data_IF_413059408475
#
_entry.id   IF_413059408475
#
_cell.length_a   1.000
_cell.length_b   1.000
_cell.length_c   1.000
_cell.angle_alpha   90.00
_cell.angle_beta   90.00
_cell.angle_gamma   90.00
#
_symmetry.space_group_name_H-M   'P 1'
#
loop_
_entity.id
_entity.type
_entity.pdbx_description
1 polymer ?
#
# COMPACT_ATOMS: atom_id res chain seq x y z
N UNK A 1 -68.64 52.05 25.92
CA UNK A 1 -67.02 52.39 26.35
C UNK A 1 -67.55 50.52 26.26
N UNK A 2 -67.40 50.20 25.52
CA UNK A 2 -67.03 48.27 25.21
C UNK A 2 -66.68 47.79 24.13
N UNK A 3 -66.50 49.22 22.85
CA UNK A 3 -65.65 48.63 21.93
C UNK A 3 -64.25 48.87 21.95
N UNK A 4 -63.19 49.65 22.62
CA UNK A 4 -62.36 49.98 23.01
C UNK A 4 -61.28 49.20 23.70
N UNK A 5 -62.01 48.50 24.22
CA UNK A 5 -61.12 47.61 25.07
C UNK A 5 -60.50 46.16 24.33
N UNK A 6 -61.08 45.82 23.48
CA UNK A 6 -61.23 44.51 22.09
C UNK A 6 -60.05 44.97 21.73
N UNK A 7 -59.81 45.64 21.13
CA UNK A 7 -58.63 46.08 20.24
C UNK A 7 -57.16 46.41 20.36
N UNK A 8 -57.12 46.69 22.09
CA UNK A 8 -56.30 46.28 22.76
C UNK A 8 -55.56 45.41 23.06
N UNK A 9 -56.56 44.17 23.01
CA UNK A 9 -55.78 42.92 23.55
C UNK A 9 -55.50 42.07 22.04
N UNK A 10 -56.11 42.47 21.20
CA UNK A 10 -55.45 41.52 19.67
C UNK A 10 -54.05 42.14 19.42
N UNK A 11 -53.82 43.66 19.63
CA UNK A 11 -52.35 44.22 19.50
C UNK A 11 -51.66 43.48 20.37
N UNK A 12 -51.48 43.35 21.48
CA UNK A 12 -50.23 42.59 22.25
C UNK A 12 -50.01 41.33 22.17
N UNK A 13 -50.79 40.65 21.27
CA UNK A 13 -50.35 39.13 20.83
C UNK A 13 -50.14 38.90 19.49
N UNK A 14 -50.24 39.93 18.47
CA UNK A 14 -49.20 39.96 17.53
C UNK A 14 -47.97 40.46 17.50
N UNK A 15 -47.35 41.06 18.71
CA UNK A 15 -46.26 41.46 18.99
C UNK A 15 -45.63 40.54 20.08
N UNK A 16 -45.95 39.52 20.44
CA UNK A 16 -45.69 37.97 20.60
C UNK A 16 -45.20 36.96 20.24
N UNK A 17 -45.80 36.82 19.04
CA UNK A 17 -45.55 36.30 18.05
C UNK A 17 -44.10 36.22 16.73
N UNK A 18 -43.25 37.07 17.53
CA UNK A 18 -42.25 37.83 16.09
C UNK A 18 -41.08 37.96 16.78
N UNK A 19 -41.09 37.48 17.94
CA UNK A 19 -39.89 37.67 18.76
C UNK A 19 -39.18 35.96 19.37
N UNK A 20 -39.87 35.21 18.50
CA UNK A 20 -39.81 33.65 18.48
C UNK A 20 -38.70 33.40 17.47
N UNK A 21 -38.61 33.64 16.26
CA UNK A 21 -37.76 33.53 14.82
C UNK A 21 -36.59 34.19 14.87
N UNK A 22 -35.51 33.71 15.65
CA UNK A 22 -34.49 34.17 15.74
C UNK A 22 -33.60 33.43 16.81
N UNK A 23 -33.30 32.34 16.86
CA UNK A 23 -31.90 31.60 17.37
C UNK A 23 -32.09 30.26 17.17
N UNK A 24 -32.18 29.59 15.96
CA UNK A 24 -31.70 28.21 15.46
C UNK A 24 -30.33 28.57 16.08
N UNK A 25 -29.36 28.28 16.59
CA UNK A 25 -28.51 27.86 16.89
C UNK A 25 -28.30 26.38 16.21
N UNK A 26 -28.04 26.36 15.10
CA UNK A 26 -27.56 24.51 14.50
C UNK A 26 -26.78 24.11 15.25
N UNK A 27 -26.73 23.83 16.44
CA UNK A 27 -26.29 23.24 17.36
C UNK A 27 -25.67 21.89 15.68
N UNK A 28 -24.19 22.41 15.21
CA UNK A 28 -23.37 21.63 14.72
C UNK A 28 -23.09 20.51 15.69
N UNK A 29 -23.63 19.30 15.69
CA UNK A 29 -23.82 17.66 16.26
C UNK A 29 -22.29 17.82 16.06
N UNK A 30 -21.70 18.08 17.03
CA UNK A 30 -19.89 17.49 16.98
C UNK A 30 -19.95 16.07 16.79
N UNK A 31 -19.89 15.50 15.69
CA UNK A 31 -19.93 13.67 15.36
C UNK A 31 -19.13 13.43 16.76
N UNK A 32 -19.45 12.57 17.36
CA UNK A 32 -19.01 11.97 18.31
C UNK A 32 -17.96 10.98 17.75
N UNK A 33 -16.71 11.28 18.19
CA UNK A 33 -15.79 10.81 17.66
C UNK A 33 -15.81 9.08 17.76
N UNK A 34 -15.34 8.37 16.68
CA UNK A 34 -15.55 7.08 16.94
C UNK A 34 -14.40 6.42 17.26
N UNK A 35 -14.87 5.66 17.89
CA UNK A 35 -14.21 5.03 19.50
C UNK A 35 -13.58 3.43 18.42
N UNK A 36 -12.47 3.65 18.54
CA UNK A 36 -11.86 2.21 17.85
C UNK A 36 -12.01 0.94 18.63
N UNK A 37 -12.63 -0.11 17.91
CA UNK A 37 -12.78 -1.47 18.67
C UNK A 37 -11.69 -2.02 19.48
N UNK A 38 -10.54 -2.10 18.59
CA UNK A 38 -8.89 -2.03 19.93
C UNK A 38 -8.27 -0.80 19.70
N UNK A 39 -7.76 -0.70 20.91
CA UNK A 39 -6.54 0.13 20.87
C UNK A 39 -4.86 -0.37 20.53
N UNK A 40 -4.86 -1.68 20.36
CA UNK A 40 -3.67 -1.75 20.15
C UNK A 40 -3.32 -3.07 19.12
N UNK A 41 -3.07 -2.40 18.39
CA UNK A 41 -2.83 -3.09 16.84
C UNK A 41 -1.28 -3.82 16.84
N UNK A 42 -1.27 -5.61 17.05
CA UNK A 42 0.21 -6.10 16.25
C UNK A 42 0.76 -6.07 14.65
N UNK A 43 1.52 -5.40 14.03
CA UNK A 43 2.16 -5.20 13.07
C UNK A 43 3.10 -5.88 12.46
N UNK A 44 3.17 -6.06 11.42
CA UNK A 44 4.44 -6.23 10.82
C UNK A 44 4.52 -5.93 9.51
N UNK A 45 5.69 -4.99 8.98
CA UNK A 45 6.08 -4.26 8.05
C UNK A 45 7.35 -4.83 7.51
N UNK A 46 7.57 -5.78 7.49
CA UNK A 46 9.30 -6.30 7.19
C UNK A 46 10.33 -5.36 7.70
N UNK A 47 11.36 -6.47 6.85
CA UNK A 47 12.63 -5.74 7.13
C UNK A 47 13.15 -4.48 6.69
N UNK A 48 12.55 -3.99 5.70
CA UNK A 48 12.71 -2.81 4.78
C UNK A 48 11.89 -1.84 5.05
N UNK A 49 11.21 -1.75 6.81
CA UNK A 49 9.76 -0.81 7.15
C UNK A 49 8.49 -0.45 6.22
N UNK A 50 7.67 0.66 6.75
CA UNK A 50 7.03 1.13 5.68
C UNK A 50 7.00 2.40 6.59
N UNK A 51 7.76 3.53 5.85
CA UNK A 51 7.78 4.91 6.23
C UNK A 51 6.22 5.54 5.99
N UNK A 52 5.06 5.18 5.92
CA UNK A 52 3.93 5.59 6.30
C UNK A 52 3.70 5.41 7.62
N UNK A 53 3.97 3.84 8.00
CA UNK A 53 3.53 3.28 9.46
C UNK A 53 4.53 4.28 10.28
N UNK A 54 5.60 4.00 9.71
CA UNK A 54 6.77 5.29 10.48
C UNK A 54 6.96 6.68 10.77
N UNK A 55 6.59 7.41 9.88
CA UNK A 55 6.32 8.94 9.75
C UNK A 55 4.98 9.21 10.56
N UNK A 56 3.43 8.39 10.75
CA UNK A 56 2.64 8.24 11.35
C UNK A 56 2.67 8.06 13.18
N UNK A 57 3.43 7.22 13.22
CA UNK A 57 3.92 6.58 14.98
C UNK A 57 4.89 7.73 15.48
N UNK A 58 5.91 8.54 14.29
CA UNK A 58 6.71 9.98 14.72
C UNK A 58 5.84 10.97 15.18
N UNK A 59 4.89 11.00 14.28
CA UNK A 59 4.10 12.47 14.29
C UNK A 59 2.68 12.19 15.12
N UNK A 60 2.98 10.83 15.88
CA UNK A 60 1.84 10.53 17.20
C UNK A 60 0.62 10.70 16.12
N UNK A 61 -0.09 10.45 14.53
CA UNK A 61 -1.04 10.49 14.03
C UNK A 61 -1.88 8.80 14.60
N UNK A 62 -1.47 7.80 15.10
CA UNK A 62 -2.29 6.95 15.33
C UNK A 62 -2.97 7.07 16.89
N UNK A 63 -2.01 7.42 17.40
CA UNK A 63 -2.26 8.37 18.94
C UNK A 63 -3.33 9.24 19.23
N UNK A 64 -3.72 10.07 18.16
CA UNK A 64 -4.84 11.02 18.21
C UNK A 64 -6.07 10.17 17.64
N UNK A 65 -6.18 8.92 17.36
CA UNK A 65 -6.95 8.23 17.74
C UNK A 65 -7.26 6.80 18.73
N UNK A 66 -6.34 7.03 19.32
CA UNK A 66 -5.95 6.40 20.55
C UNK A 66 -5.56 4.83 20.38
N UNK A 67 -5.18 4.76 19.30
CA UNK A 67 -4.38 3.53 18.34
C UNK A 67 -2.73 3.60 18.94
N UNK A 68 -2.42 2.02 19.74
CA UNK A 68 -1.05 1.94 19.87
C UNK A 68 -0.67 0.74 18.73
N UNK A 69 1.10 0.98 18.33
CA UNK A 69 0.90 0.07 17.76
C UNK A 69 2.40 -1.04 18.41
N UNK A 70 2.01 -2.16 18.36
CA UNK A 70 3.33 -3.76 18.95
C UNK A 70 3.95 -3.76 17.26
N UNK A 71 5.08 -3.35 17.15
CA UNK A 71 5.74 -4.10 15.70
C UNK A 71 6.49 -5.40 15.97
N UNK A 72 6.09 -6.05 15.43
CA UNK A 72 6.51 -7.65 15.41
C UNK A 72 7.05 -8.05 14.48
N UNK A 73 8.01 -8.52 14.52
CA UNK A 73 9.04 -8.60 13.40
C UNK A 73 9.30 -10.30 12.57
N UNK A 74 9.86 -9.81 11.44
CA UNK A 74 9.46 -11.24 10.73
C UNK A 74 10.84 -11.20 9.98
N UNK A 75 11.46 -11.87 9.76
CA UNK A 75 12.57 -12.28 8.96
C UNK A 75 12.31 -12.13 7.40
N UNK A 76 11.51 -12.58 7.25
CA UNK A 76 11.21 -12.95 5.67
C UNK A 76 9.73 -12.94 5.51
N UNK A 77 9.38 -12.94 3.99
CA UNK A 77 7.73 -12.49 4.21
C UNK A 77 7.01 -13.66 4.11
N UNK A 78 7.52 -14.88 3.77
CA UNK A 78 6.96 -16.21 4.35
C UNK A 78 6.63 -16.19 6.15
N UNK A 79 7.45 -15.76 6.87
CA UNK A 79 6.90 -15.60 8.17
C UNK A 79 6.07 -14.32 8.09
N UNK A 80 5.85 -13.30 7.89
CA UNK A 80 5.19 -12.28 8.06
C UNK A 80 3.53 -13.26 7.72
N UNK A 81 3.21 -13.95 6.72
CA UNK A 81 1.91 -14.26 6.47
C UNK A 81 1.70 -15.56 7.32
N UNK A 82 2.95 -16.09 7.93
CA UNK A 82 2.94 -17.12 9.28
C UNK A 82 2.11 -16.57 10.49
N UNK A 83 2.95 -15.61 10.66
CA UNK A 83 2.55 -14.78 11.92
C UNK A 83 0.63 -14.33 11.81
N UNK A 84 0.62 -14.15 10.54
CA UNK A 84 -0.98 -13.36 10.17
C UNK A 84 -1.84 -14.55 10.22
N UNK A 85 -1.68 -15.80 9.91
CA UNK A 85 -2.56 -16.81 9.13
C UNK A 85 -2.49 -17.46 11.02
N UNK A 86 -2.19 -17.48 11.64
CA UNK A 86 -1.54 -17.54 12.90
C UNK A 86 -2.30 -16.90 14.13
N UNK A 87 -2.53 -15.58 13.45
CA UNK A 87 -3.24 -14.50 14.28
C UNK A 87 -2.53 -14.03 15.69
N UNK A 88 -0.92 -14.06 15.23
CA UNK A 88 0.41 -13.66 16.06
C UNK A 88 0.77 -12.03 15.83
N UNK A 89 0.10 -11.37 14.66
CA UNK A 89 -0.20 -10.29 14.38
C UNK A 89 -1.49 -9.93 13.73
N UNK A 90 -2.21 -8.75 13.31
CA UNK A 90 -3.39 -8.28 13.32
C UNK A 90 -2.98 -7.75 11.87
N UNK A 91 -2.15 -7.08 11.30
CA UNK A 91 -1.69 -6.70 9.98
C UNK A 91 -0.94 -6.91 9.80
N UNK A 92 -0.53 -7.08 8.62
CA UNK A 92 1.14 -7.31 7.87
C UNK A 92 0.87 -6.35 6.48
N UNK A 93 2.09 -5.55 6.53
CA UNK A 93 2.65 -4.62 4.75
C UNK A 93 3.54 -4.73 4.47
N UNK A 94 3.79 -5.03 3.44
CA UNK A 94 4.61 -4.88 2.58
C UNK A 94 5.78 -6.61 2.91
N UNK A 95 4.78 -7.30 2.69
CA UNK A 95 5.01 -8.80 2.46
C UNK A 95 5.28 -9.06 0.51
N UNK A 96 4.79 -8.72 0.07
CA UNK A 96 4.69 -8.51 -1.13
C UNK A 96 2.85 -8.65 -1.44
N UNK A 97 2.45 -8.84 -2.78
CA UNK A 97 1.08 -8.85 -3.14
C UNK A 97 1.29 -10.56 -3.78
N UNK A 98 2.34 -10.85 -4.33
CA UNK A 98 1.84 -12.51 -4.49
C UNK A 98 1.67 -13.70 -3.20
N UNK A 99 2.54 -13.07 -2.57
CA UNK A 99 2.24 -14.09 -1.06
C UNK A 99 0.83 -13.83 -0.48
N UNK A 100 0.23 -12.56 0.01
CA UNK A 100 -1.31 -12.60 -0.02
C UNK A 100 -2.09 -13.45 -0.72
N UNK A 101 -1.72 -13.51 -2.04
CA UNK A 101 -2.77 -13.69 -2.76
C UNK A 101 -2.27 -15.69 -2.71
N UNK A 102 -1.50 -16.12 -3.11
CA UNK A 102 -1.13 -17.52 -2.55
C UNK A 102 -1.29 -18.10 -1.69
N UNK A 103 -1.87 -17.61 -0.31
CA UNK A 103 -2.52 -17.96 1.02
C UNK A 103 -3.93 -18.09 0.32
N UNK A 104 -4.13 -16.42 0.34
CA UNK A 104 -5.86 -17.03 -0.44
C UNK A 104 -6.62 -18.13 -1.08
N UNK A 105 -5.57 -18.40 -2.04
CA UNK A 105 -6.21 -19.40 -2.71
C UNK A 105 -5.55 -20.52 -2.20
N UNK A 106 -4.58 -21.08 -1.04
CA UNK A 106 -4.42 -22.20 -0.47
C UNK A 106 -5.32 -21.94 0.89
N UNK A 107 -6.40 -21.14 0.67
CA UNK A 107 -7.89 -21.43 1.63
C UNK A 107 -7.67 -20.47 2.82
N UNK A 108 -6.45 -19.48 3.22
CA UNK A 108 -6.73 -18.59 4.50
C UNK A 108 -7.46 -17.62 4.20
N UNK A 109 -8.55 -17.36 5.13
CA UNK A 109 -9.37 -16.61 5.18
C UNK A 109 -8.73 -15.08 5.40
N UNK A 110 -8.22 -13.91 4.48
CA UNK A 110 -7.92 -12.72 4.28
C UNK A 110 -8.17 -12.00 3.59
N UNK A 111 -8.21 -10.53 4.33
CA UNK A 111 -8.96 -9.69 3.39
C UNK A 111 -7.66 -8.52 2.84
N UNK A 112 -6.96 -7.94 1.81
CA UNK A 112 -6.73 -6.72 1.36
C UNK A 112 -7.26 -5.61 1.43
N UNK A 113 -7.03 -4.65 2.42
CA UNK A 113 -7.88 -3.52 2.31
C UNK A 113 -6.84 -2.12 2.27
N UNK A 114 -5.72 -2.01 1.94
CA UNK A 114 -4.68 -0.83 1.80
C UNK A 114 -3.64 -1.25 1.36
N UNK A 115 -2.64 -0.54 1.02
CA UNK A 115 -1.33 -0.19 0.33
C UNK A 115 -0.29 0.19 1.13
N UNK A 116 1.25 -0.34 0.53
CA UNK A 116 1.88 0.35 1.31
C UNK A 116 2.75 1.24 -0.44
N UNK A 117 3.47 0.23 -1.09
CA UNK A 117 4.02 0.27 -1.78
C UNK A 117 3.47 0.30 -3.43
N UNK A 118 2.98 0.87 -4.07
CA UNK A 118 2.69 1.10 -5.14
C UNK A 118 3.92 0.09 -6.37
N UNK A 119 5.10 0.79 -6.51
CA UNK A 119 6.29 0.43 -6.83
C UNK A 119 7.43 0.36 -5.67
N UNK A 120 8.26 -1.02 -6.19
CA UNK A 120 9.36 -0.54 -4.92
C UNK A 120 10.65 -0.59 -5.13
N UNK A 121 10.77 0.55 -6.42
CA UNK A 121 12.49 1.00 -6.81
C UNK A 121 12.89 -0.95 -7.03
N UNK A 122 12.41 -1.57 -7.70
CA UNK A 122 13.34 -2.50 -7.69
C UNK A 122 13.99 -2.62 -9.30
N UNK A 123 15.17 -2.57 -9.19
CA UNK A 123 15.88 -2.81 -10.41
C UNK A 123 16.18 -3.71 -11.05
N UNK A 124 16.34 -3.84 -12.38
CA UNK A 124 16.44 -5.19 -12.81
C UNK A 124 18.05 -4.76 -13.42
N UNK A 125 18.97 -5.77 -13.09
CA UNK A 125 20.51 -5.75 -13.58
C UNK A 125 21.15 -6.29 -14.80
N UNK A 126 22.44 -5.67 -14.61
CA UNK A 126 23.00 -6.73 -15.72
C UNK A 126 24.68 -6.70 -15.76
N UNK A 127 25.22 -6.69 -16.22
CA UNK A 127 26.64 -6.43 -16.87
C UNK A 127 27.10 -5.38 -17.21
N UNK A 128 27.65 -4.40 -17.22
CA UNK A 128 28.18 -3.21 -17.83
C UNK A 128 28.32 -3.20 -19.11
N UNK A 129 27.65 -2.79 -19.87
CA UNK A 129 27.47 -2.64 -21.63
C UNK A 129 26.63 -3.36 -21.93
N UNK A 130 25.62 -4.07 -21.33
CA UNK A 130 24.44 -5.13 -21.75
C UNK A 130 23.51 -4.18 -22.50
N UNK A 131 23.18 -4.48 -23.86
CA UNK A 131 21.88 -3.54 -24.26
C UNK A 131 20.76 -4.05 -23.50
N UNK A 132 19.32 -3.06 -23.51
CA UNK A 132 17.93 -3.99 -23.25
C UNK A 132 17.05 -2.89 -24.20
N UNK A 133 16.87 -3.63 -24.76
CA UNK A 133 15.68 -3.78 -25.66
C UNK A 133 14.10 -3.91 -25.34
N UNK A 134 13.83 -3.75 -23.89
CA UNK A 134 12.32 -4.14 -23.44
C UNK A 134 12.10 -5.45 -22.89
N UNK A 135 11.41 -6.20 -22.79
CA UNK A 135 11.17 -7.46 -22.02
C UNK A 135 11.63 -8.75 -23.04
N UNK A 136 11.67 -7.93 -24.25
CA UNK A 136 12.09 -9.09 -25.23
C UNK A 136 13.90 -9.44 -25.21
N UNK A 137 14.61 -8.62 -24.18
CA UNK A 137 15.92 -8.65 -24.21
C UNK A 137 15.82 -10.22 -23.37
N UNK A 138 14.82 -10.80 -22.25
CA UNK A 138 15.02 -11.65 -21.40
C UNK A 138 14.85 -13.24 -22.24
N UNK A 139 14.07 -12.83 -22.89
CA UNK A 139 13.56 -14.38 -24.04
C UNK A 139 14.60 -15.68 -24.10
N UNK A 140 14.75 -16.48 -23.59
CA UNK A 140 15.93 -17.65 -24.05
C UNK A 140 17.52 -17.28 -22.65
N UNK A 141 17.28 -15.85 -21.82
CA UNK A 141 18.21 -15.74 -21.17
C UNK A 141 17.83 -16.22 -19.58
N UNK A 142 18.84 -16.09 -19.28
CA UNK A 142 19.44 -16.45 -17.67
C UNK A 142 18.95 -15.70 -16.36
N UNK A 143 17.78 -15.54 -16.06
CA UNK A 143 17.04 -14.48 -15.01
C UNK A 143 16.64 -14.40 -13.72
N UNK A 144 17.92 -14.04 -12.99
CA UNK A 144 17.71 -14.65 -11.38
C UNK A 144 16.45 -13.76 -11.12
N UNK A 145 15.31 -14.32 -10.91
CA UNK A 145 14.10 -13.80 -10.32
C UNK A 145 13.60 -15.06 -9.90
N UNK A 146 12.29 -14.83 -9.30
CA UNK A 146 11.82 -15.86 -8.84
C UNK A 146 9.99 -15.44 -9.88
N UNK A 147 9.74 -16.62 -10.27
CA UNK A 147 8.94 -16.36 -11.36
C UNK A 147 7.49 -15.92 -11.05
N UNK A 148 7.05 -16.40 -9.52
CA UNK A 148 6.19 -16.00 -8.98
C UNK A 148 6.01 -14.86 -8.36
N UNK A 149 7.11 -13.48 -8.56
CA UNK A 149 7.14 -11.96 -9.24
C UNK A 149 6.40 -11.82 -10.23
N UNK A 150 4.99 -11.78 -10.16
CA UNK A 150 3.86 -12.06 -11.74
C UNK A 150 4.06 -10.70 -12.38
N UNK A 151 5.06 -9.39 -11.78
CA UNK A 151 5.33 -8.54 -12.99
C UNK A 151 6.14 -9.09 -14.24
N UNK A 152 7.10 -9.71 -14.33
CA UNK A 152 7.75 -10.41 -15.16
C UNK A 152 7.61 -11.41 -16.16
N UNK A 153 6.97 -12.40 -15.68
CA UNK A 153 5.67 -13.50 -16.14
C UNK A 153 4.34 -12.65 -17.04
N UNK A 154 3.94 -11.52 -16.52
CA UNK A 154 2.78 -11.16 -17.12
C UNK A 154 2.99 -10.63 -18.28
N UNK A 155 4.60 -9.69 -18.26
CA UNK A 155 4.72 -9.02 -19.16
C UNK A 155 4.89 -9.53 -20.72
N UNK A 156 6.30 -11.04 -20.27
CA UNK A 156 6.16 -11.99 -21.32
C UNK A 156 4.98 -12.60 -21.76
N UNK A 157 3.75 -12.72 -20.73
CA UNK A 157 2.61 -13.27 -21.63
C UNK A 157 2.25 -12.21 -22.40
N UNK A 158 2.55 -11.35 -22.25
CA UNK A 158 2.13 -9.83 -23.15
C UNK A 158 2.66 -9.97 -24.08
N UNK A 159 3.74 -10.19 -24.39
CA UNK A 159 4.64 -10.23 -25.99
C UNK A 159 3.87 -11.80 -26.91
N UNK A 160 2.58 -12.59 -25.81
CA UNK A 160 2.18 -13.51 -26.65
C UNK A 160 2.87 -15.04 -26.37
N UNK A 161 3.76 -15.11 -25.19
CA UNK A 161 4.05 -16.58 -24.83
C UNK A 161 2.72 -17.30 -23.59
N UNK A 162 2.34 -18.21 -24.80
CA UNK A 162 1.01 -19.31 -23.86
C UNK A 162 2.23 -19.50 -22.22
N UNK A 163 3.41 -19.78 -22.73
CA UNK A 163 4.56 -20.51 -21.68
C UNK A 163 5.49 -19.65 -21.00
N UNK A 164 4.98 -18.43 -20.23
CA UNK A 164 6.29 -17.37 -20.02
C UNK A 164 7.27 -18.53 -19.08
N UNK A 165 7.06 -19.28 -18.20
CA UNK A 165 7.87 -20.16 -17.47
C UNK A 165 8.99 -21.00 -18.20
N UNK A 166 8.88 -21.40 -20.03
CA UNK A 166 9.32 -21.93 -20.64
C UNK A 166 10.27 -20.96 -21.11
N UNK A 167 9.82 -19.54 -21.26
CA UNK A 167 10.40 -18.60 -22.75
C UNK A 167 11.60 -17.91 -21.76
N UNK A 168 11.81 -18.14 -21.01
CA UNK A 168 12.76 -17.62 -20.15
C UNK A 168 13.89 -18.61 -18.90
N UNK A 169 15.43 -18.62 -18.77
CA UNK A 169 15.79 -19.61 -17.99
C UNK A 169 15.48 -19.25 -16.50
N UNK A 170 15.12 -19.17 -15.55
CA UNK A 170 14.33 -18.54 -14.32
C UNK A 170 15.49 -19.41 -13.53
N UNK A 171 16.23 -18.81 -12.88
CA UNK A 171 17.07 -18.83 -11.98
C UNK A 171 16.58 -17.89 -10.52
N UNK A 172 16.14 -18.96 -9.33
CA UNK A 172 15.73 -18.74 -8.26
C UNK A 172 16.95 -19.02 -7.19
N UNK A 173 17.56 -17.55 -6.29
CA UNK A 173 18.23 -17.59 -5.34
C UNK A 173 17.55 -16.88 -3.75
N UNK A 174 18.25 -17.34 -3.06
CA UNK A 174 17.83 -16.98 -1.25
C UNK A 174 18.32 -15.72 -1.10
N UNK A 175 19.48 -15.04 -1.59
CA UNK A 175 19.78 -13.71 -1.35
C UNK A 175 19.78 -12.70 -2.57
N UNK A 176 19.61 -11.16 -2.46
CA UNK A 176 19.80 -10.36 -3.80
C UNK A 176 21.77 -10.41 -3.95
N UNK A 177 22.44 -10.76 -3.33
CA UNK A 177 23.78 -10.81 -3.07
C UNK A 177 24.41 -11.73 -3.82
N UNK A 178 23.62 -12.95 -3.82
CA UNK A 178 23.99 -14.11 -4.11
C UNK A 178 23.81 -13.69 -5.47
N UNK A 179 22.30 -13.19 -6.24
CA UNK A 179 21.70 -12.67 -7.99
C UNK A 179 22.73 -11.97 -8.06
N UNK A 180 23.39 -11.06 -7.32
CA UNK A 180 24.17 -9.69 -7.61
C UNK A 180 25.59 -10.62 -8.46
N UNK A 181 26.04 -11.32 -7.11
CA UNK A 181 27.13 -12.15 -7.55
C UNK A 181 27.50 -12.91 -8.66
N UNK A 182 26.40 -13.53 -9.05
CA UNK A 182 25.97 -14.48 -10.10
C UNK A 182 25.87 -13.94 -11.84
N UNK A 183 25.48 -12.57 -11.70
CA UNK A 183 25.47 -11.29 -12.91
C UNK A 183 26.95 -11.10 -13.14
N UNK A 184 27.85 -10.65 -11.96
CA UNK A 184 29.04 -10.51 -12.30
C UNK A 184 29.91 -11.62 -12.54
N UNK A 185 29.76 -12.84 -12.21
CA UNK A 185 30.81 -14.25 -12.86
C UNK A 185 30.00 -14.90 -14.44
N UNK A 186 28.67 -13.80 -14.73
CA UNK A 186 28.22 -14.06 -15.37
C UNK A 186 27.69 -15.24 -15.67
N UNK A 187 26.99 -16.03 -14.49
CA UNK A 187 26.46 -17.20 -14.46
C UNK A 187 24.84 -16.92 -14.81
N UNK A 188 24.60 -16.05 -14.47
CA UNK A 188 23.33 -15.40 -14.99
C UNK A 188 23.31 -13.92 -15.83
N UNK A 189 22.56 -13.94 -16.87
CA UNK A 189 22.57 -12.84 -17.93
C UNK A 189 22.13 -11.32 -17.36
N UNK A 190 20.93 -11.63 -16.08
CA UNK A 190 20.10 -10.47 -16.04
C UNK A 190 19.78 -10.66 -14.35
N UNK A 191 19.25 -10.09 -13.25
CA UNK A 191 18.76 -10.52 -12.19
C UNK A 191 18.32 -9.06 -11.70
N UNK A 192 16.93 -9.43 -11.37
CA UNK A 192 15.94 -8.31 -10.46
C UNK A 192 16.33 -8.34 -9.16
N UNK A 193 17.11 -7.21 -8.68
CA UNK A 193 16.57 -6.71 -7.10
C UNK A 193 16.25 -6.16 -6.02
N UNK A 194 16.15 -6.62 -4.94
CA UNK A 194 15.57 -5.46 -4.44
C UNK A 194 15.23 -4.19 -4.01
N UNK A 195 14.45 -3.87 -3.45
CA UNK A 195 14.47 -2.17 -3.06
C UNK A 195 15.48 -1.61 -2.14
N UNK A 196 16.08 -2.28 -1.26
CA UNK A 196 17.22 -2.05 -1.06
C UNK A 196 18.63 -2.10 -1.52
N UNK A 197 18.78 -2.89 -2.68
CA UNK A 197 20.23 -3.10 -2.99
C UNK A 197 20.40 -1.90 -4.81
N UNK A 198 19.23 -0.95 -4.29
CA UNK A 198 19.72 0.11 -5.33
C UNK A 198 21.04 1.13 -4.86
N UNK A 199 21.17 1.13 -3.76
CA UNK A 199 22.89 1.72 -2.98
C UNK A 199 23.95 0.84 -3.83
N UNK A 200 23.97 -0.40 -3.20
CA UNK A 200 24.97 -1.53 -3.84
C UNK A 200 25.02 -1.40 -5.07
N UNK A 201 24.11 -1.54 -6.25
CA UNK A 201 24.29 -1.60 -7.72
C UNK A 201 24.57 -0.10 -8.20
N UNK A 202 24.38 1.32 -7.76
CA UNK A 202 24.73 2.65 -8.05
C UNK A 202 26.02 2.83 -7.70
N UNK A 203 26.63 2.37 -6.94
CA UNK A 203 27.75 2.10 -6.21
C UNK A 203 29.08 1.62 -6.66
N UNK A 204 28.91 0.70 -8.09
CA UNK A 204 29.71 -0.22 -8.75
C UNK A 204 29.75 -0.09 -10.16
N UNK A 205 30.65 -0.30 -10.93
CA UNK A 205 31.07 -0.17 -11.97
C UNK A 205 31.57 -1.60 -13.10
N UNK A 206 30.87 -2.56 -12.48
CA UNK A 206 30.90 -3.74 -13.28
C UNK A 206 29.52 -4.37 -13.36
N UNK A 207 28.53 -3.79 -12.93
CA UNK A 207 27.02 -3.85 -13.62
C UNK A 207 26.43 -2.64 -13.63
N UNK A 208 25.49 -2.59 -14.56
CA UNK A 208 24.81 -1.02 -14.36
C UNK A 208 22.85 -2.11 -14.54
N UNK A 209 22.14 -0.82 -14.07
CA UNK A 209 20.81 -0.94 -13.72
C UNK A 209 20.38 -0.82 -15.47
N UNK A 210 19.57 -1.77 -16.00
CA UNK A 210 19.16 -1.72 -17.10
C UNK A 210 17.09 -1.25 -17.50
N UNK A 211 16.74 -1.75 -16.42
CA UNK A 211 15.64 -1.62 -16.14
C UNK A 211 14.98 -1.10 -14.92
N UNK A 212 14.03 -0.98 -14.33
CA UNK A 212 12.73 -1.04 -13.30
C UNK A 212 11.85 -1.81 -13.22
N UNK A 213 11.33 -2.86 -12.12
CA UNK A 213 10.54 -3.39 -12.24
C UNK A 213 9.11 -2.95 -12.80
N UNK A 214 9.22 -0.92 -12.14
CA UNK A 214 7.71 -0.45 -12.65
C UNK A 214 7.49 -0.41 -14.45
N UNK A 215 8.82 -0.33 -14.96
CA UNK A 215 8.78 0.18 -16.20
C UNK A 215 7.94 -1.12 -17.08
N UNK A 216 8.33 -2.51 -16.77
CA UNK A 216 8.29 -3.52 -17.16
C UNK A 216 6.64 -3.65 -16.76
N UNK A 217 5.88 -3.15 -16.13
CA UNK A 217 4.61 -3.32 -15.45
C UNK A 217 4.21 -1.87 -14.32
N UNK A 218 3.97 -1.01 -14.84
CA UNK A 218 3.25 -0.19 -14.15
C UNK A 218 2.37 -0.49 -12.93
N UNK A 219 2.35 -0.09 -12.21
CA UNK A 219 1.44 0.11 -11.05
C UNK A 219 1.34 -1.32 -10.76
N UNK A 220 2.59 -2.38 -10.69
CA UNK A 220 2.26 -3.66 -10.38
C UNK A 220 1.95 -4.23 -9.16
N UNK A 221 1.72 -3.20 -8.06
CA UNK A 221 1.32 -3.67 -7.21
C UNK A 221 2.48 -3.87 -5.96
N UNK A 222 3.64 -3.77 -5.52
CA UNK A 222 4.69 -3.84 -4.58
C UNK A 222 4.18 -4.63 -3.80
N UNK A 223 3.52 -4.17 -2.44
CA UNK A 223 3.55 -4.13 -1.51
C UNK A 223 1.68 -4.30 -0.95
N UNK A 224 0.91 -5.13 -0.57
CA UNK A 224 -0.20 -4.44 0.12
C UNK A 224 -0.42 -4.35 1.73
N UNK A 225 -1.40 -4.18 2.22
CA UNK A 225 -1.83 -4.47 3.34
C UNK A 225 -2.99 -5.35 3.55
N UNK A 226 -2.66 -6.22 4.20
CA UNK A 226 -3.65 -7.48 4.61
C UNK A 226 -3.57 -7.95 6.28
N UNK A 227 -4.95 -8.41 6.40
CA UNK A 227 -5.29 -8.89 7.60
C UNK A 227 -6.36 -10.12 7.46
N UNK A 228 -6.49 -10.81 8.33
CA UNK A 228 -7.36 -11.67 9.14
C UNK A 228 -9.25 -11.30 8.35
N UNK A 229 -9.97 -12.01 7.30
CA UNK A 229 -11.09 -11.20 7.31
C UNK A 229 -11.68 -10.96 8.28
N UNK A 230 -12.12 -12.30 9.26
CA UNK A 230 -12.04 -11.86 10.66
C UNK A 230 -11.94 -10.48 11.48
N UNK A 231 -11.06 -10.13 11.46
CA UNK A 231 -10.50 -9.10 12.17
C UNK A 231 -11.09 -7.79 11.16
N UNK A 232 -10.80 -8.45 9.95
CA UNK A 232 -11.54 -6.60 9.57
C UNK A 232 -12.71 -6.18 9.56
N UNK A 233 -13.87 -7.55 9.98
CA UNK A 233 -15.02 -7.54 9.89
C UNK A 233 -15.32 -7.33 11.58
N UNK A 234 -14.23 -7.01 12.18
CA UNK A 234 -14.89 -7.09 14.10
C UNK A 234 -14.12 -5.79 14.01
N UNK A 235 -13.51 -5.13 13.21
CA UNK A 235 -13.01 -3.78 13.85
C UNK A 235 -12.97 -2.90 12.65
N UNK A 236 -13.92 -2.42 11.92
CA UNK A 236 -13.89 -1.61 11.01
C UNK A 236 -13.55 -0.17 11.25
N UNK A 237 -14.00 0.29 12.49
CA UNK A 237 -13.48 1.75 12.94
C UNK A 237 -12.01 2.25 13.20
N UNK A 238 -11.77 1.09 13.97
CA UNK A 238 -10.24 1.02 14.02
C UNK A 238 -9.12 1.05 12.87
N UNK A 239 -9.86 0.14 12.05
CA UNK A 239 -8.84 0.13 10.63
C UNK A 239 -8.81 1.63 9.79
N UNK A 240 -10.74 2.15 9.96
CA UNK A 240 -10.69 3.60 9.07
C UNK A 240 -9.63 4.44 9.71
N UNK A 241 -9.55 4.40 10.93
CA UNK A 241 -8.72 5.55 12.13
C UNK A 241 -6.96 5.04 11.35
N UNK A 242 -6.58 3.42 11.58
CA UNK A 242 -5.43 3.47 11.12
C UNK A 242 -5.49 4.24 9.51
N UNK A 243 -6.26 4.11 8.46
CA UNK A 243 -6.11 4.50 7.30
C UNK A 243 -6.20 5.91 7.12
N UNK A 244 -6.79 6.55 7.91
CA UNK A 244 -7.03 7.81 8.24
C UNK A 244 -5.34 8.79 8.79
N UNK A 245 -4.93 7.88 9.56
CA UNK A 245 -3.79 8.11 10.17
C UNK A 245 -2.50 8.07 9.09
N UNK A 246 -2.73 6.66 8.05
CA UNK A 246 -1.25 6.92 6.88
C UNK A 246 -1.61 7.68 6.17
N UNK A 247 -2.80 7.81 5.76
CA UNK A 247 -3.23 9.42 4.27
C UNK A 247 -2.71 10.66 5.09
N UNK A 248 -2.75 11.14 6.57
CA UNK A 248 -2.35 11.81 6.87
C UNK A 248 -0.72 11.72 6.72
N UNK A 249 0.17 10.72 7.16
CA UNK A 249 1.74 10.44 7.08
C UNK A 249 2.10 10.25 5.52
N UNK A 250 1.22 10.03 4.54
CA UNK A 250 1.68 9.70 2.83
C UNK A 250 1.93 11.29 2.76
N UNK A 251 0.39 12.21 3.09
CA UNK A 251 1.02 14.09 3.05
C UNK A 251 1.97 14.07 3.54
N UNK A 252 2.17 14.16 4.39
CA UNK A 252 3.23 14.51 5.24
C UNK A 252 5.01 13.34 4.46
N UNK A 253 4.64 12.80 4.14
CA UNK A 253 6.11 12.04 3.09
C UNK A 253 6.11 13.03 1.79
N UNK A 254 5.01 12.92 1.33
CA UNK A 254 5.14 13.45 -0.04
C UNK A 254 5.80 15.35 -0.12
N UNK A 255 5.31 15.79 1.34
CA UNK A 255 5.46 17.29 1.54
C UNK A 255 7.53 17.15 1.66
N UNK A 256 7.85 16.02 2.92
CA UNK A 256 8.91 16.17 3.37
C UNK A 256 9.78 15.20 3.50
N UNK A 257 10.30 14.55 2.09
CA UNK A 257 10.96 13.39 1.74
C UNK A 257 12.14 13.04 2.29
N UNK A 258 13.09 14.29 2.50
CA UNK A 258 14.25 14.26 2.83
C UNK A 258 14.26 13.95 4.66
N UNK A 259 13.28 14.51 5.58
CA UNK A 259 13.20 14.15 6.58
C UNK A 259 12.53 12.84 7.01
N UNK A 260 12.06 12.20 6.00
CA UNK A 260 11.52 10.98 6.19
C UNK A 260 12.80 9.60 5.56
N UNK A 261 13.67 10.34 4.60
CA UNK A 261 14.91 9.51 5.14
C UNK A 261 15.48 9.00 6.14
N UNK A 262 15.25 10.26 7.03
CA UNK A 262 16.49 10.13 7.88
C UNK A 262 15.33 9.46 9.11
N UNK A 263 14.05 9.87 9.24
CA UNK A 263 13.15 8.64 9.95
C UNK A 263 13.31 7.42 9.53
N UNK A 264 12.97 6.83 8.29
CA UNK A 264 13.17 5.25 8.48
C UNK A 264 14.48 4.66 8.41
N UNK A 265 15.29 5.03 8.15
CA UNK A 265 16.97 4.87 8.49
C UNK A 265 16.82 4.52 10.07
N UNK A 266 16.83 5.66 10.35
CA UNK A 266 16.72 5.23 11.90
C UNK A 266 15.83 4.36 12.80
N UNK A 267 14.36 4.28 11.96
CA UNK A 267 13.70 2.98 11.97
C UNK A 267 14.08 1.53 11.68
N UNK A 268 14.75 1.23 10.36
CA UNK A 268 15.22 0.04 9.98
C UNK A 268 17.03 -0.22 10.24
N UNK A 269 17.60 0.56 11.58
CA UNK A 269 19.04 0.85 11.40
C UNK A 269 19.69 0.90 10.00
N UNK A 270 19.68 1.49 9.30
CA UNK A 270 19.95 1.60 7.62
C UNK A 270 21.23 2.79 8.29
N UNK A 271 21.49 3.34 7.09
CA UNK A 271 22.14 4.99 7.05
C UNK A 271 20.93 5.54 5.66
N UNK A 272 21.02 6.82 5.80
CA UNK A 272 20.44 7.60 5.22
C UNK A 272 20.79 7.92 3.41
N UNK A 273 21.59 7.65 3.35
CA UNK A 273 22.23 6.97 1.99
C UNK A 273 21.95 5.64 1.26
N UNK A 274 21.49 4.63 2.38
CA UNK A 274 20.99 3.68 1.71
C UNK A 274 19.52 3.58 1.31
N UNK A 275 18.48 4.21 1.99
CA UNK A 275 17.29 4.71 1.90
C UNK A 275 17.15 5.72 1.14
N UNK A 276 17.87 6.90 1.31
CA UNK A 276 17.80 8.07 -0.02
C UNK A 276 17.99 7.06 -1.71
N UNK A 277 18.58 6.29 -1.43
CA UNK A 277 19.61 5.44 -2.31
C UNK A 277 17.95 4.92 -3.40
N UNK A 278 16.66 4.43 -2.86
CA UNK A 278 15.80 4.40 -3.42
C UNK A 278 14.38 5.24 -3.16
N UNK A 279 14.42 5.37 -1.79
CA UNK A 279 13.11 6.23 -1.29
C UNK A 279 12.90 7.94 -2.32
N UNK A 280 14.22 7.97 -2.45
CA UNK A 280 14.15 9.69 -3.29
C UNK A 280 14.13 9.64 -4.88
N UNK A 281 13.97 8.54 -5.26
CA UNK A 281 13.64 8.13 -6.78
C UNK A 281 11.95 7.79 -7.08
N UNK A 282 11.68 8.92 -7.39
CA UNK A 282 10.44 9.56 -7.71
C UNK A 282 9.65 9.11 -8.85
N UNK A 283 10.20 8.52 -9.61
CA UNK A 283 10.01 7.69 -10.84
C UNK A 283 9.55 5.94 -10.64
N UNK A 284 10.65 5.52 -9.53
CA UNK A 284 10.18 3.77 -9.58
C UNK A 284 10.12 3.58 -8.18
N UNK A 285 9.93 4.62 -7.09
CA UNK A 285 9.22 4.53 -5.51
C UNK A 285 8.63 5.09 -5.43
N UNK A 286 7.24 4.44 -5.63
CA UNK A 286 5.68 5.37 -4.93
C UNK A 286 5.10 4.31 -4.11
N UNK A 287 4.50 5.51 -2.82
CA UNK A 287 4.05 4.72 -2.07
C UNK A 287 3.00 4.95 -2.01
N UNK A 288 1.54 4.81 -1.52
CA UNK A 288 0.42 5.02 -1.52
C UNK A 288 -0.66 4.08 -0.65
N UNK A 289 -1.44 4.41 0.09
CA UNK A 289 -2.26 4.05 1.19
C UNK A 289 -3.33 2.72 0.49
N UNK A 290 -3.94 2.87 -1.16
CA UNK A 290 -4.76 2.70 -1.92
C UNK A 290 -4.51 1.14 -2.26
N UNK A 291 -5.58 0.44 -2.15
CA UNK A 291 -5.46 -0.87 -1.94
C UNK A 291 -5.29 -1.71 -3.16
N UNK A 292 -5.52 -0.57 -4.48
CA UNK A 292 -4.88 -1.28 -5.64
C UNK A 292 -5.78 -2.50 -6.81
N UNK A 293 -7.30 -2.38 -6.29
CA UNK A 293 -7.75 -3.81 -6.80
C UNK A 293 -7.14 -3.80 -8.01
N UNK A 294 -7.77 -2.90 -9.11
CA UNK A 294 -7.43 -3.34 -10.17
C UNK A 294 -6.12 -3.91 -10.64
N UNK A 295 -5.24 -3.93 -9.74
CA UNK A 295 -3.70 -4.58 -9.81
C UNK A 295 -3.62 -5.76 -8.97
N UNK A 296 -4.24 -6.06 -8.04
CA UNK A 296 -4.70 -6.89 -7.13
C UNK A 296 -5.32 -8.20 -8.17
N UNK A 297 -6.44 -8.17 -8.63
CA UNK A 297 -7.43 -8.93 -9.42
C UNK A 297 -5.89 -9.04 -11.15
N UNK A 298 -5.43 -8.35 -11.66
CA UNK A 298 -4.32 -8.33 -12.41
C UNK A 298 -3.27 -9.72 -12.35
N UNK A 299 -2.87 -9.36 -10.63
CA UNK A 299 -2.10 -9.97 -10.52
C UNK A 299 -1.94 -11.84 -9.98
N UNK A 300 -3.27 -11.92 -9.83
CA UNK A 300 -4.46 -13.09 -9.19
C UNK A 300 -4.25 -13.76 -10.79
N UNK A 301 -5.09 -12.82 -11.76
CA UNK A 301 -5.08 -13.83 -12.81
C UNK A 301 -3.53 -14.23 -13.83
N UNK A 302 -2.60 -13.43 -13.60
CA UNK A 302 -1.28 -13.59 -13.99
C UNK A 302 -0.80 -14.71 -12.86
N UNK A 303 -1.04 -15.21 -11.71
CA UNK A 303 -0.09 -16.47 -11.15
C UNK A 303 -0.92 -17.67 -11.30
N UNK A 304 -2.50 -17.20 -11.20
CA UNK A 304 -3.32 -18.74 -11.61
C UNK A 304 -2.95 -18.96 -13.20
N UNK A 305 -2.96 -18.15 -14.18
CA UNK A 305 -2.50 -18.45 -15.32
C UNK A 305 -0.79 -19.58 -15.78
N UNK A 306 -0.13 -19.27 -14.79
CA UNK A 306 1.15 -19.71 -14.07
C UNK A 306 1.12 -20.85 -13.70
N UNK A 307 -0.19 -20.97 -13.02
CA UNK A 307 0.04 -21.97 -11.96
C UNK A 307 0.80 -21.79 -10.57
N UNK A 308 1.26 -20.95 -10.31
CA UNK A 308 1.62 -20.70 -8.15
C UNK A 308 0.25 -20.42 -7.72
N UNK A 309 -0.95 -20.64 -7.98
CA UNK A 309 -1.60 -20.62 -7.03
C UNK A 309 -2.17 -21.93 -6.97
N UNK A 310 -2.77 -22.61 -5.70
CA UNK A 310 -2.86 -23.78 -5.32
C UNK A 310 -4.41 -23.89 -6.62
N UNK A 311 -4.93 -25.22 -6.57
CA UNK A 311 -5.98 -25.80 -7.46
C UNK A 311 -7.48 -25.28 -6.48
N UNK A 312 -7.18 -25.03 -5.39
CA UNK A 312 -8.40 -24.12 -4.85
C UNK A 312 -8.79 -22.87 -5.43
N UNK A 313 -8.02 -22.15 -5.80
CA UNK A 313 -8.15 -20.69 -6.39
C UNK A 313 -8.97 -20.50 -6.88
N UNK A 314 -9.61 -22.02 -8.44
CA UNK A 314 -10.76 -21.96 -9.07
C UNK A 314 -12.00 -21.70 -8.55
N UNK A 315 -12.00 -22.28 -6.93
CA UNK A 315 -13.33 -22.01 -6.40
C UNK A 315 -13.73 -20.12 -5.53
N UNK A 316 -12.29 -20.00 -5.50
CA UNK A 316 -12.00 -18.66 -4.83
C UNK A 316 -12.69 -17.45 -5.90
N UNK A 317 -13.59 -16.52 -5.49
CA UNK A 317 -13.52 -15.02 -5.81
C UNK A 317 -12.47 -14.01 -5.66
N UNK A 318 -11.68 -13.65 -5.69
CA UNK A 318 -10.36 -12.74 -5.49
C UNK A 318 -11.03 -11.33 -5.45
N UNK A 319 -12.62 -11.38 -5.40
CA UNK A 319 -13.09 -9.58 -5.28
C UNK A 319 -13.57 -9.62 -3.65
N UNK A 320 -13.88 -11.25 -3.37
CA UNK A 320 -14.37 -11.21 -2.21
C UNK A 320 -13.43 -10.66 -0.75
N UNK A 321 -12.13 -10.91 -1.58
CA UNK A 321 -11.19 -10.58 -0.43
C UNK A 321 -10.21 -9.18 -0.99
N UNK A 322 -10.61 -8.29 -1.49
CA UNK A 322 -9.93 -7.04 -1.66
C UNK A 322 -11.33 -6.44 -1.02
N UNK A 323 -10.91 -5.36 0.01
CA UNK A 323 -12.24 -3.97 0.69
C UNK A 323 -11.74 -2.71 0.45
N UNK A 324 -12.15 -2.27 -0.69
CA UNK A 324 -11.90 -0.85 -1.32
C UNK A 324 -12.86 -0.04 -0.67
N UNK A 325 -13.81 0.02 0.04
CA UNK A 325 -14.52 0.54 0.81
C UNK A 325 -14.42 1.08 2.30
N UNK A 326 -13.46 0.44 2.53
CA UNK A 326 -12.61 1.06 3.93
C UNK A 326 -11.39 1.94 3.96
N UNK A 327 -10.94 1.92 2.58
CA UNK A 327 -9.94 3.38 2.28
C UNK A 327 -10.91 4.30 1.17
N UNK A 328 -12.10 4.12 0.84
CA UNK A 328 -12.71 5.36 0.23
C UNK A 328 -13.83 5.72 1.13
N UNK A 329 -13.87 5.13 2.44
CA UNK A 329 -14.47 5.89 3.45
C UNK A 329 -13.32 6.84 4.45
N UNK A 330 -12.33 6.27 4.53
CA UNK A 330 -11.31 6.91 5.48
C UNK A 330 -10.50 8.08 4.55
N UNK A 331 -10.77 8.07 3.29
CA UNK A 331 -10.20 9.08 2.11
C UNK A 331 -11.23 10.29 1.92
N UNK A 332 -12.25 10.04 2.43
CA UNK A 332 -13.61 10.88 2.33
C UNK A 332 -13.38 11.75 3.88
N UNK A 333 -13.37 11.13 4.59
CA UNK A 333 -13.10 11.68 6.10
C UNK A 333 -12.19 12.54 6.26
N UNK A 334 -10.85 11.68 6.01
CA UNK A 334 -9.88 12.45 6.12
C UNK A 334 -9.92 13.78 5.34
N UNK A 335 -10.11 13.66 4.21
CA UNK A 335 -10.23 15.00 3.45
C UNK A 335 -11.37 15.97 3.85
N UNK A 336 -12.43 15.59 4.37
CA UNK A 336 -13.20 16.69 5.15
C UNK A 336 -12.59 17.34 6.24
N UNK A 337 -11.30 16.19 6.96
CA UNK A 337 -10.83 16.39 8.09
C UNK A 337 -9.38 17.77 8.03
N UNK A 338 -8.73 17.01 6.97
CA UNK A 338 -7.84 17.43 7.18
C UNK A 338 -7.14 17.63 5.39
N UNK A 339 -7.95 18.15 4.46
CA UNK A 339 -8.19 18.64 3.22
C UNK A 339 -7.95 20.00 3.19
N UNK A 340 -8.02 20.37 4.29
CA UNK A 340 -7.57 22.61 3.81
C UNK A 340 -5.83 22.52 4.25
N UNK A 341 -5.44 21.53 4.63
CA UNK A 341 -3.87 21.46 5.36
C UNK A 341 -3.84 21.05 3.72
N UNK A 342 -3.69 20.01 2.71
CA UNK A 342 -2.99 19.24 1.81
C UNK A 342 -3.93 19.26 0.52
N UNK A 343 -4.52 19.99 0.18
CA UNK A 343 -5.77 20.30 -0.60
C UNK A 343 -5.54 19.34 -1.93
N UNK A 344 -4.51 19.77 -2.56
CA UNK A 344 -3.45 18.96 -4.09
C UNK A 344 -3.83 17.55 -3.93
N UNK A 345 -2.83 17.09 -2.38
CA UNK A 345 -2.77 15.40 -2.17
C UNK A 345 -4.31 15.19 -2.10
N UNK A 346 -5.08 15.54 -1.51
CA UNK A 346 -6.36 15.00 -1.19
C UNK A 346 -7.14 14.55 -2.46
N UNK A 347 -7.25 15.97 -3.51
CA UNK A 347 -7.55 15.74 -4.89
C UNK A 347 -6.94 14.83 -5.62
N UNK A 348 -5.25 14.50 -5.72
CA UNK A 348 -5.01 13.05 -6.16
C UNK A 348 -5.42 11.90 -5.52
N UNK A 349 -5.18 11.73 -4.57
CA UNK A 349 -5.68 10.66 -3.85
C UNK A 349 -7.06 9.94 -4.54
N UNK A 350 -7.99 11.05 -4.29
CA UNK A 350 -9.39 10.49 -5.04
C UNK A 350 -9.14 10.55 -6.55
N UNK A 351 -8.19 10.93 -6.98
CA UNK A 351 -8.37 10.55 -8.51
C UNK A 351 -8.02 9.12 -8.65
N UNK A 352 -6.52 8.81 -8.29
CA UNK A 352 -5.46 7.97 -7.90
C UNK A 352 -6.55 6.46 -7.51
N UNK A 353 -7.22 6.58 -6.35
CA UNK A 353 -8.62 6.01 -5.78
C UNK A 353 -9.53 5.40 -7.39
N UNK A 354 -10.07 6.53 -8.00
CA UNK A 354 -10.84 6.27 -8.94
C UNK A 354 -10.38 5.30 -10.37
N UNK A 355 -9.23 5.97 -10.53
CA UNK A 355 -8.25 4.88 -11.61
C UNK A 355 -7.84 3.74 -11.30
N UNK A 356 -8.19 3.09 -10.06
CA UNK A 356 -7.63 2.25 -9.85
C UNK A 356 -8.42 0.94 -8.80
N UNK A 357 -9.57 1.79 -8.77
CA UNK A 357 -10.02 0.63 -8.04
C UNK A 357 -11.67 0.11 -8.69
N UNK A 358 -12.42 1.20 -9.51
CA UNK A 358 -13.32 1.34 -10.42
C UNK A 358 -13.48 0.77 -11.72
#
# INVERSE_FOLDING_TARGET
>A
MKKALTLLMTLALFVSLFAMSGLQTESCAEAAAEVPETTLVRWNYGTSGNVLVTVALEKGYFKEYGIDLEIVEATQNAGAMQLLSSGKVDIVSNAGTSNPLQQIASGVDMTIFGGHMVTGCMPVIAKKGTEWNGVESLIGKKFACNPSYFAFTGAVMELGYDKPLEALDWQVFTSYDDALAAVVRGEVDYALMGTGQNYAVKNRDDVEIVTYQSEVMPNYSCCRMEALTEFVENNPVTLKCIMKALLRAQAYYEANRDECVALLANTIGATEEYVAAYMLDDAHYVVNVDPLHNSVVRAWGILDATGFLDENAKNINIEDHINTTLYQEALAEATAEFGSEAPDFYAKQLTFFNENNL
#
